data_IF_089493671918
#
_entry.id   IF_089493671918
#
_cell.length_a   1.000
_cell.length_b   1.000
_cell.length_c   1.000
_cell.angle_alpha   90.00
_cell.angle_beta   90.00
_cell.angle_gamma   90.00
#
_symmetry.space_group_name_H-M   'P 1'
#
loop_
_entity.id
_entity.type
_entity.pdbx_description
1 polymer ?
#
# COMPACT_ATOMS: atom_id res chain seq x y z
N UNK A 1 27.09 -4.10 -14.52
CA UNK A 1 25.37 -4.34 -14.30
C UNK A 1 25.33 -3.60 -13.06
N UNK A 2 24.68 -2.51 -13.06
CA UNK A 2 24.19 -1.67 -12.20
C UNK A 2 22.56 -2.34 -11.62
N UNK A 3 22.39 -3.24 -10.35
CA UNK A 3 21.70 -3.68 -9.55
C UNK A 3 20.61 -2.85 -9.82
N UNK A 4 19.40 -3.12 -9.89
CA UNK A 4 18.34 -1.93 -9.39
C UNK A 4 18.21 -2.40 -8.25
N UNK A 5 17.95 -1.16 -7.43
CA UNK A 5 17.87 -1.32 -6.09
C UNK A 5 16.85 -2.15 -5.52
N UNK A 6 16.40 -2.62 -4.78
CA UNK A 6 14.92 -3.64 -4.30
C UNK A 6 14.63 -2.34 -3.62
N UNK A 7 13.38 -2.17 -3.83
CA UNK A 7 12.33 -0.92 -2.90
C UNK A 7 12.47 -1.11 -1.48
N UNK A 8 12.47 -0.80 -0.62
CA UNK A 8 12.20 -0.57 0.76
C UNK A 8 11.26 -0.08 1.48
N UNK A 9 11.35 -0.18 2.34
CA UNK A 9 10.24 0.18 3.44
C UNK A 9 10.46 1.79 3.94
N UNK A 10 9.65 2.71 3.68
CA UNK A 10 9.22 3.94 3.47
C UNK A 10 9.02 4.44 5.09
N UNK A 11 9.77 5.58 4.80
CA UNK A 11 9.80 6.03 6.85
C UNK A 11 8.78 7.45 6.68
N UNK A 12 7.73 7.68 5.46
CA UNK A 12 7.00 8.97 5.72
C UNK A 12 5.92 7.69 5.06
N UNK A 13 5.28 7.26 5.32
CA UNK A 13 3.90 6.52 4.90
C UNK A 13 2.67 6.22 6.03
N UNK A 14 1.32 6.32 5.34
CA UNK A 14 0.36 5.28 6.13
C UNK A 14 0.74 3.73 5.95
N UNK A 15 0.60 3.58 7.63
CA UNK A 15 0.90 1.69 7.56
C UNK A 15 -0.15 1.18 7.91
N UNK A 16 -0.40 0.18 7.32
CA UNK A 16 -1.52 -1.07 7.81
C UNK A 16 -1.22 -2.18 7.51
N UNK A 17 -0.93 -2.82 8.54
CA UNK A 17 -0.05 -4.35 8.96
C UNK A 17 -0.90 -5.43 9.21
N UNK A 18 -0.61 -6.44 8.31
CA UNK A 18 -2.22 -7.39 8.79
C UNK A 18 -1.61 -8.58 9.73
N UNK A 19 -2.78 -9.00 10.68
CA UNK A 19 -1.97 -10.31 11.24
C UNK A 19 -1.08 -11.11 10.86
N UNK A 20 -0.22 -11.30 11.90
CA UNK A 20 0.83 -12.81 12.09
C UNK A 20 0.46 -13.85 11.65
N UNK A 21 0.70 -14.64 10.20
CA UNK A 21 0.39 -15.31 10.06
C UNK A 21 0.87 -16.72 11.48
N UNK A 22 -0.56 -17.23 11.32
CA UNK A 22 -0.11 -18.47 12.36
C UNK A 22 0.03 -19.88 11.45
N UNK A 23 -0.14 -20.01 11.04
CA UNK A 23 0.22 -21.06 10.21
C UNK A 23 1.08 -20.47 8.28
N UNK A 24 1.54 -21.15 7.69
CA UNK A 24 2.15 -21.15 6.37
C UNK A 24 1.37 -20.41 5.52
N UNK A 25 1.30 -19.36 5.18
CA UNK A 25 0.11 -18.91 4.19
C UNK A 25 0.79 -18.58 2.46
N UNK A 26 0.18 -18.55 1.58
CA UNK A 26 0.81 -18.54 0.72
C UNK A 26 -0.20 -17.28 -0.17
N UNK A 27 0.26 -16.10 -0.09
CA UNK A 27 -0.37 -14.75 -0.56
C UNK A 27 -0.04 -15.02 -2.48
N UNK A 28 -1.29 -14.92 -3.22
CA UNK A 28 -1.06 -15.50 -4.37
C UNK A 28 -2.35 -14.62 -5.00
N UNK A 29 -1.72 -13.07 -5.88
CA UNK A 29 -2.59 -12.54 -6.74
C UNK A 29 -2.60 -11.53 -6.73
N UNK A 30 -3.85 -10.65 -7.18
CA UNK A 30 -3.84 -8.82 -7.03
C UNK A 30 -4.38 -8.85 -5.76
N UNK A 31 -3.55 -7.75 -4.92
CA UNK A 31 -4.52 -7.58 -3.76
C UNK A 31 -5.65 -6.21 -3.63
N UNK A 32 -6.59 -5.85 -3.41
CA UNK A 32 -7.37 -5.27 -3.09
C UNK A 32 -7.59 -4.32 -2.50
N UNK A 33 -7.30 -2.55 -2.26
CA UNK A 33 -6.86 -1.90 -1.33
C UNK A 33 -8.31 -1.05 -1.82
N UNK A 34 -8.85 -0.63 -0.54
CA UNK A 34 -10.05 0.31 -1.25
C UNK A 34 -9.63 1.71 0.34
N UNK A 35 -9.91 2.36 -0.37
CA UNK A 35 -9.23 3.95 0.35
C UNK A 35 -10.54 5.00 0.33
N UNK A 36 -11.00 5.47 1.37
CA UNK A 36 -11.63 6.17 1.49
C UNK A 36 -10.80 7.65 2.23
N UNK A 37 -10.83 8.73 0.75
CA UNK A 37 -10.30 9.65 1.65
C UNK A 37 -10.71 11.20 1.09
N UNK A 38 -10.18 12.44 1.75
CA UNK A 38 -9.90 13.68 0.83
C UNK A 38 -8.55 14.66 1.04
N UNK A 39 -8.77 15.39 0.55
CA UNK A 39 -7.68 16.61 -0.02
C UNK A 39 -7.72 17.48 -0.36
N UNK A 40 -6.88 18.02 -0.57
CA UNK A 40 -6.60 19.40 -1.80
C UNK A 40 -4.85 19.36 -2.11
N UNK A 41 -4.81 19.51 -3.24
CA UNK A 41 -3.57 19.89 -4.01
C UNK A 41 -3.75 19.48 -5.33
N UNK A 42 -2.22 19.42 -6.10
CA UNK A 42 -2.04 19.08 -7.49
C UNK A 42 -1.86 17.67 -7.59
N UNK A 43 -1.16 16.63 -6.86
CA UNK A 43 -0.96 15.31 -6.78
C UNK A 43 -2.36 14.84 -6.91
N UNK A 44 -2.40 13.76 -8.36
CA UNK A 44 -3.29 13.02 -9.05
C UNK A 44 -3.04 11.39 -8.33
N UNK A 45 -2.04 10.99 -7.94
CA UNK A 45 -1.73 9.66 -7.32
C UNK A 45 -0.98 9.65 -5.64
N UNK A 46 -1.54 8.90 -5.76
CA UNK A 46 -0.38 8.37 -4.44
C UNK A 46 0.37 6.90 -4.61
N UNK A 47 0.99 6.14 -3.61
CA UNK A 47 1.52 4.66 -4.05
C UNK A 47 1.05 3.83 -2.88
N UNK A 48 0.88 2.68 -3.35
CA UNK A 48 0.86 1.84 -2.57
C UNK A 48 1.56 0.45 -2.71
N UNK A 49 2.45 0.14 -1.71
CA UNK A 49 3.14 -0.95 -1.55
C UNK A 49 3.06 -2.09 -0.46
N UNK A 50 3.66 -3.46 -0.79
CA UNK A 50 3.61 -4.33 0.29
C UNK A 50 4.81 -4.42 0.63
N UNK A 51 5.00 -4.25 2.36
CA UNK A 51 6.52 -4.46 2.55
C UNK A 51 6.47 -5.82 3.55
N UNK A 52 7.38 -6.61 3.19
CA UNK A 52 7.83 -8.15 4.17
C UNK A 52 8.25 -7.49 5.26
N UNK A 53 7.79 -7.92 6.23
CA UNK A 53 8.17 -7.13 8.12
C UNK A 53 9.31 -7.82 8.45
N UNK A 54 9.65 -9.02 7.76
CA UNK A 54 10.69 -9.92 7.79
C UNK A 54 12.11 -9.65 7.46
N UNK A 55 12.01 -8.76 6.44
CA UNK A 55 12.79 -8.06 5.12
C UNK A 55 13.27 -7.05 4.82
N UNK A 56 12.02 -6.32 5.52
CA UNK A 56 11.98 -4.46 4.93
C UNK A 56 12.17 -4.32 4.11
N UNK A 57 11.86 -5.41 2.72
CA UNK A 57 11.42 -5.06 1.43
C UNK A 57 10.51 -5.31 0.42
N UNK A 58 10.47 -4.20 -0.63
CA UNK A 58 9.04 -4.55 -1.42
C UNK A 58 8.29 -5.42 -1.91
N UNK A 59 7.47 -6.44 -1.78
CA UNK A 59 7.01 -7.22 -2.49
C UNK A 59 7.35 -7.27 -3.87
N UNK A 60 7.56 -7.58 -4.56
CA UNK A 60 7.93 -7.92 -6.00
C UNK A 60 8.75 -6.87 -6.35
N UNK A 61 9.60 -6.12 -5.79
CA UNK A 61 9.39 -4.37 -5.91
C UNK A 61 8.67 -3.81 -6.90
N UNK A 62 7.15 -4.04 -6.48
CA UNK A 62 5.98 -3.33 -7.51
C UNK A 62 5.61 -2.36 -6.12
N UNK A 63 5.21 -1.04 -6.95
CA UNK A 63 4.61 0.16 -6.38
C UNK A 63 3.49 0.41 -7.21
N UNK A 64 2.30 0.21 -6.47
CA UNK A 64 0.87 0.37 -7.66
C UNK A 64 0.39 2.31 -7.26
N UNK A 65 0.68 3.02 -8.34
CA UNK A 65 -0.31 4.08 -8.33
C UNK A 65 -1.79 4.19 -8.29
N UNK A 66 -1.76 4.78 -7.02
CA UNK A 66 -3.42 4.78 -6.71
C UNK A 66 -3.76 6.48 -7.25
N UNK A 67 -4.96 7.09 -7.93
CA UNK A 67 -5.15 7.52 -8.59
C UNK A 67 -6.64 8.60 -7.49
N UNK A 68 -5.79 9.65 -7.42
CA UNK A 68 -6.68 10.15 -6.09
C UNK A 68 -7.09 12.07 -7.15
N UNK A 69 -8.32 11.98 -6.12
CA UNK A 69 -8.53 13.56 -6.71
C UNK A 69 -8.49 14.35 -5.00
N UNK A 70 -8.24 15.38 -5.32
CA UNK A 70 -7.36 16.42 -4.41
C UNK A 70 -8.47 17.85 -4.47
N UNK A 71 -9.74 17.94 -4.41
CA UNK A 71 -11.01 18.54 -4.73
C UNK A 71 -11.71 19.52 -3.21
N UNK A 72 -10.74 18.66 -2.25
CA UNK A 72 -11.74 19.01 -0.70
C UNK A 72 -12.80 18.33 -0.39
N UNK A 73 -13.40 17.37 -1.38
CA UNK A 73 -14.51 16.27 -1.01
C UNK A 73 -13.83 15.32 -0.94
N UNK A 74 -14.58 14.16 -0.26
CA UNK A 74 -14.74 12.68 0.29
C UNK A 74 -14.34 12.09 -1.28
N UNK A 75 -13.43 11.10 -1.47
CA UNK A 75 -14.01 10.32 -2.50
C UNK A 75 -13.53 8.37 -1.48
N UNK A 76 -14.41 7.90 -2.31
CA UNK A 76 -14.02 6.05 -1.94
C UNK A 76 -13.58 5.83 -3.36
N UNK A 77 -12.26 5.34 -3.21
CA UNK A 77 -11.52 4.32 -4.84
C UNK A 77 -11.55 2.86 -3.99
N UNK A 78 -11.76 2.05 -4.81
CA UNK A 78 -11.17 0.69 -4.97
C UNK A 78 -10.48 0.22 -5.88
N UNK A 79 -8.93 -0.22 -5.53
CA UNK A 79 -7.96 -0.61 -7.10
C UNK A 79 -7.55 -2.15 -6.24
N UNK A 80 -7.24 -2.80 -7.96
CA UNK A 80 -6.44 -3.83 -7.54
C UNK A 80 -5.02 -3.17 -7.64
N UNK A 81 -4.04 -3.48 -6.55
CA UNK A 81 -3.01 -3.44 -6.76
C UNK A 81 -1.46 -4.35 -7.71
N UNK A 82 -0.54 -4.69 -8.01
CA UNK A 82 0.42 -5.05 -8.80
C UNK A 82 0.10 -6.63 -8.35
N UNK A 83 0.14 -7.77 -8.62
CA UNK A 83 0.09 -9.33 -8.44
C UNK A 83 1.21 -9.53 -7.70
N UNK A 84 0.98 -10.04 -6.54
CA UNK A 84 2.10 -10.24 -5.85
C UNK A 84 1.88 -12.03 -5.64
N UNK A 85 3.50 -12.72 -5.02
CA UNK A 85 3.31 -13.93 -4.89
C UNK A 85 4.34 -14.14 -3.49
N UNK A 86 3.82 -14.51 -2.48
CA UNK A 86 4.66 -14.35 -1.05
C UNK A 86 4.39 -15.30 -0.27
N UNK A 87 4.99 -15.91 0.38
CA UNK A 87 5.34 -16.92 1.60
C UNK A 87 5.13 -16.20 2.36
N UNK A 88 4.05 -16.39 3.71
CA UNK A 88 4.47 -16.31 4.80
C UNK A 88 4.46 -17.14 6.00
N UNK A 89 5.55 -17.75 6.87
CA UNK A 89 5.52 -18.61 7.68
C UNK A 89 4.69 -18.10 8.90
N UNK A 90 4.87 -19.06 9.79
CA UNK A 90 4.19 -18.56 11.04
C UNK A 90 4.66 -17.33 11.71
N UNK A 91 4.17 -16.51 12.03
CA UNK A 91 4.84 -15.32 12.94
C UNK A 91 5.54 -14.33 12.10
N UNK A 92 5.47 -14.22 10.73
CA UNK A 92 5.53 -13.54 9.56
C UNK A 92 4.35 -12.48 9.40
N UNK A 93 4.21 -11.31 8.96
CA UNK A 93 3.56 -10.69 8.24
C UNK A 93 3.60 -9.70 7.16
N UNK A 94 2.97 -8.74 6.44
CA UNK A 94 3.35 -7.87 5.47
C UNK A 94 2.43 -6.52 6.62
N UNK A 95 3.29 -5.29 5.43
CA UNK A 95 2.68 -4.10 6.19
C UNK A 95 2.06 -3.38 4.57
N UNK A 96 1.28 -3.21 4.49
CA UNK A 96 0.73 -1.89 3.01
C UNK A 96 1.27 -0.76 3.35
N UNK A 97 1.65 0.35 3.03
CA UNK A 97 2.71 1.14 3.06
C UNK A 97 2.03 2.30 1.84
N UNK A 98 1.09 3.25 2.48
CA UNK A 98 0.46 4.50 1.11
C UNK A 98 1.72 5.53 1.27
N UNK A 99 2.32 5.99 0.40
CA UNK A 99 3.19 6.71 0.31
C UNK A 99 2.83 8.35 -0.55
N UNK A 100 3.36 9.59 -0.92
CA UNK A 100 2.78 10.45 -1.75
C UNK A 100 3.99 10.37 -2.85
N UNK A 101 4.93 9.75 -2.60
CA UNK A 101 5.22 9.92 -4.07
C UNK A 101 6.62 8.46 -4.10
N UNK A 102 6.75 7.90 -5.50
CA UNK A 102 7.60 6.65 -5.44
C UNK A 102 8.41 7.05 -6.75
N UNK A 103 9.83 6.80 -6.58
CA UNK A 103 10.58 6.70 -8.01
C UNK A 103 10.16 5.44 -8.72
N UNK A 104 10.03 5.41 -9.42
CA UNK A 104 10.14 6.96 -10.49
C UNK A 104 9.34 7.33 -11.25
N UNK A 105 8.02 7.19 -10.86
CA UNK A 105 6.48 7.50 -11.13
C UNK A 105 6.06 9.16 -10.71
N UNK A 106 6.96 9.80 -9.82
CA UNK A 106 6.58 11.18 -9.92
C UNK A 106 7.62 12.14 -9.47
N UNK A 107 7.61 13.14 -10.46
CA UNK A 107 8.25 15.10 -10.05
C UNK A 107 7.98 15.04 -9.22
N UNK A 108 8.97 15.80 -8.17
CA UNK A 108 8.86 17.32 -6.96
C UNK A 108 7.55 17.96 -7.35
N UNK A 109 7.20 18.15 -8.23
CA UNK A 109 6.34 19.57 -8.52
C UNK A 109 4.85 19.30 -8.18
N UNK A 110 4.77 17.76 -8.00
CA UNK A 110 2.82 17.86 -7.03
C UNK A 110 2.70 17.87 -5.57
N UNK A 111 2.32 18.47 -5.47
CA UNK A 111 1.84 19.35 -3.57
C UNK A 111 0.66 18.65 -3.51
N UNK A 112 0.26 18.36 -2.28
CA UNK A 112 -0.75 17.96 -1.40
C UNK A 112 -1.24 17.92 -0.23
N UNK A 113 -2.39 17.77 0.39
CA UNK A 113 -2.40 17.13 1.55
C UNK A 113 -3.67 16.38 1.29
N UNK A 114 -3.01 14.92 1.88
CA UNK A 114 -4.59 13.71 2.07
C UNK A 114 -4.33 13.48 3.56
N UNK A 115 -6.04 13.29 3.57
CA UNK A 115 -6.50 12.72 4.93
C UNK A 115 -6.91 11.21 4.23
N UNK A 116 -6.60 10.23 4.84
CA UNK A 116 -7.35 8.98 4.74
C UNK A 116 -8.13 8.70 6.10
N UNK A 117 -9.24 8.76 5.53
CA UNK A 117 -10.60 8.55 6.94
C UNK A 117 -10.61 6.66 7.31
N UNK A 118 -10.49 5.85 6.01
CA UNK A 118 -10.35 4.64 6.24
C UNK A 118 -9.79 4.00 4.92
N UNK A 119 -9.15 3.01 5.14
CA UNK A 119 -8.58 1.87 4.43
C UNK A 119 -8.17 0.40 4.65
N UNK A 120 -8.89 -0.76 3.38
CA UNK A 120 -9.00 -1.63 4.03
C UNK A 120 -7.87 -2.50 2.42
N UNK A 121 -7.41 -3.40 3.24
CA UNK A 121 -6.78 -4.50 2.22
C UNK A 121 -7.48 -5.76 2.52
N UNK A 122 -7.79 -6.47 1.01
CA UNK A 122 -7.90 -8.06 0.99
C UNK A 122 -6.74 -8.36 0.14
N UNK A 123 -6.39 -9.30 1.08
CA UNK A 123 -5.25 -10.16 0.20
C UNK A 123 -5.52 -11.69 -0.16
N UNK A 124 -5.50 -12.08 -1.69
CA UNK A 124 -5.50 -13.18 -1.51
C UNK A 124 -4.80 -14.32 -1.61
N UNK A 125 -5.20 -15.11 -0.90
CA UNK A 125 -4.39 -16.54 -0.69
C UNK A 125 -4.82 -17.60 -1.43
N UNK A 126 -3.53 -19.04 -2.14
CA UNK A 126 -4.19 -19.99 -2.08
C UNK A 126 -4.62 -21.03 -1.61
N UNK A 127 -3.77 -20.90 -0.08
CA UNK A 127 -4.67 -22.33 0.59
C UNK A 127 -5.31 -21.73 1.78
N UNK A 128 -5.96 -20.34 1.80
CA UNK A 128 -6.89 -20.08 2.85
C UNK A 128 -7.74 -19.14 2.38
N UNK A 129 -8.63 -19.12 2.94
CA UNK A 129 -9.71 -17.69 3.34
C UNK A 129 -8.59 -16.61 2.97
N UNK A 130 -9.32 -15.46 1.97
CA UNK A 130 -7.96 -14.09 1.82
C UNK A 130 -8.67 -12.77 3.03
N UNK A 131 -7.16 -12.52 3.79
CA UNK A 131 -6.84 -12.02 4.47
C UNK A 131 -7.23 -10.66 4.24
N UNK A 132 -8.06 -10.41 5.18
CA UNK A 132 -9.00 -8.86 4.88
C UNK A 132 -8.45 -7.77 6.10
N UNK A 133 -8.45 -6.45 6.10
CA UNK A 133 -7.59 -5.82 7.02
C UNK A 133 -8.53 -4.17 7.01
N UNK A 134 -8.38 -3.91 7.66
CA UNK A 134 -9.01 -2.39 7.80
C UNK A 134 -8.53 -1.45 9.06
N UNK A 135 -8.40 -0.36 8.32
CA UNK A 135 -8.09 0.32 9.47
C UNK A 135 -8.78 1.77 9.33
N UNK A 136 -9.45 2.64 10.26
CA UNK A 136 -10.31 3.84 9.64
C UNK A 136 -9.42 4.96 10.75
N UNK A 137 -9.61 6.53 10.53
CA UNK A 137 -9.60 7.62 11.27
C UNK A 137 -8.07 7.93 11.23
N UNK A 138 -7.05 7.85 10.29
CA UNK A 138 -5.60 8.43 9.93
C UNK A 138 -5.63 9.29 9.22
N UNK A 139 -4.92 10.10 9.27
CA UNK A 139 -4.03 11.37 8.85
C UNK A 139 -2.67 11.14 8.24
N UNK A 140 -2.77 11.36 7.12
CA UNK A 140 -1.77 11.56 6.51
C UNK A 140 -1.47 12.76 5.80
N UNK A 141 -0.01 13.66 5.78
CA UNK A 141 -0.15 14.46 4.94
C UNK A 141 1.04 14.09 3.84
N UNK A 142 0.91 14.34 2.68
CA UNK A 142 1.25 13.65 1.74
C UNK A 142 1.96 15.02 1.09
N UNK A 143 3.13 15.33 0.88
CA UNK A 143 3.23 16.72 0.08
C UNK A 143 4.63 15.90 -1.08
#
# INVERSE_FOLDING_TARGET
MLGIPSGSRAINALNLTIPQATTTTYIVGAPQLTLTYSGTGTSRHVYAQLVDDSTGLVLGNLVTPVPVTLDGETHTISVPMEMVAQTLEPGESVTLQLVASAFPYETITSLGVLKVSSMTLSLPTANAAAISVSSSAEAATAA
#
